data_IF_555661304261
#
_entry.id   IF_555661304261
#
_cell.length_a   1.000
_cell.length_b   1.000
_cell.length_c   1.000
_cell.angle_alpha   90.00
_cell.angle_beta   90.00
_cell.angle_gamma   90.00
#
_symmetry.space_group_name_H-M   'P 1'
#
loop_
_entity.id
_entity.type
_entity.pdbx_description
1 polymer ?
#
# COMPACT_ATOMS: atom_id res chain seq x y z
N UNK A 1 5.77 -34.46 21.65
CA UNK A 1 5.44 -34.03 20.64
C UNK A 1 3.80 -34.40 20.36
N UNK A 2 3.12 -32.48 20.48
CA UNK A 2 1.85 -32.49 20.69
C UNK A 2 1.42 -32.27 19.17
N UNK A 3 0.19 -32.77 18.43
CA UNK A 3 -0.11 -33.10 17.25
C UNK A 3 -0.67 -31.32 16.91
N UNK A 4 -0.11 -30.90 16.23
CA UNK A 4 -0.49 -29.50 15.43
C UNK A 4 -1.67 -29.51 14.63
N UNK A 5 -2.58 -30.36 14.93
CA UNK A 5 -4.22 -30.40 14.51
C UNK A 5 -5.16 -30.30 15.69
N UNK A 6 -4.21 -30.16 17.14
CA UNK A 6 -5.37 -29.84 18.37
C UNK A 6 -5.07 -28.44 18.69
N UNK A 7 -4.31 -27.98 18.51
CA UNK A 7 -4.46 -26.53 18.59
C UNK A 7 -5.34 -25.43 17.70
N UNK A 8 -5.97 -26.21 16.36
CA UNK A 8 -6.52 -25.80 15.43
C UNK A 8 -8.41 -25.55 15.66
N UNK A 9 -8.56 -26.76 16.51
CA UNK A 9 -9.98 -27.01 17.31
C UNK A 9 -10.39 -26.03 18.25
N UNK A 10 -9.09 -25.73 18.88
CA UNK A 10 -9.74 -24.67 20.64
C UNK A 10 -9.60 -23.76 20.36
N UNK A 11 -8.64 -23.29 19.06
CA UNK A 11 -8.76 -21.91 18.45
C UNK A 11 -10.04 -21.41 17.69
N UNK A 12 -10.77 -22.39 17.43
CA UNK A 12 -12.35 -22.09 16.35
C UNK A 12 -13.54 -22.23 17.56
N UNK A 13 -13.25 -22.92 18.61
CA UNK A 13 -14.18 -22.65 20.03
C UNK A 13 -14.38 -21.26 20.69
N UNK A 14 -13.21 -20.63 20.21
CA UNK A 14 -12.81 -19.16 21.46
C UNK A 14 -13.09 -18.52 20.50
N UNK A 15 -13.14 -18.50 19.20
CA UNK A 15 -13.83 -17.49 17.47
C UNK A 15 -14.92 -17.50 17.78
N UNK A 16 -15.93 -18.45 18.48
CA UNK A 16 -17.37 -18.17 18.14
C UNK A 16 -18.15 -17.50 19.70
N UNK A 17 -17.29 -17.44 20.39
CA UNK A 17 -17.86 -17.22 21.86
C UNK A 17 -17.28 -15.68 21.89
N UNK A 18 -16.18 -15.15 20.74
CA UNK A 18 -16.28 -13.24 21.40
C UNK A 18 -16.05 -12.74 19.78
N UNK A 19 -17.85 -13.35 19.47
CA UNK A 19 -18.22 -12.38 18.42
C UNK A 19 -18.51 -11.33 19.16
N UNK A 20 -17.79 -10.48 18.73
CA UNK A 20 -18.36 -8.80 18.54
C UNK A 20 -19.83 -8.84 17.92
N UNK A 21 -21.05 -8.43 18.63
CA UNK A 21 -22.26 -8.58 17.93
C UNK A 21 -22.01 -7.57 16.78
N UNK A 22 -21.77 -7.79 15.07
CA UNK A 22 -21.18 -6.78 14.23
C UNK A 22 -22.39 -6.45 13.49
N UNK A 23 -23.42 -6.47 13.47
CA UNK A 23 -24.97 -6.16 12.97
C UNK A 23 -25.63 -5.38 13.94
N UNK A 24 -26.12 -4.22 13.02
CA UNK A 24 -26.86 -3.39 13.88
C UNK A 24 -28.51 -3.76 14.21
N UNK A 25 -28.79 -4.96 12.86
CA UNK A 25 -30.20 -5.77 12.65
C UNK A 25 -30.50 -6.46 14.49
N UNK A 26 -28.93 -7.11 14.72
CA UNK A 26 -28.89 -7.92 16.03
C UNK A 26 -29.09 -6.73 17.35
N UNK A 27 -28.68 -5.45 17.19
CA UNK A 27 -28.69 -4.61 18.13
C UNK A 27 -30.25 -3.83 18.05
N UNK A 28 -30.91 -3.70 17.10
CA UNK A 28 -32.11 -3.37 17.12
C UNK A 28 -32.95 -4.81 17.58
N UNK A 29 -33.27 -6.00 17.72
CA UNK A 29 -33.47 -7.04 18.40
C UNK A 29 -33.76 -7.19 19.71
N UNK A 30 -32.42 -6.36 20.36
CA UNK A 30 -31.71 -6.54 21.54
C UNK A 30 -32.38 -5.54 22.34
N UNK A 31 -32.13 -3.85 21.64
CA UNK A 31 -33.25 -2.94 21.97
C UNK A 31 -34.46 -3.31 22.15
N UNK A 32 -35.20 -4.00 21.16
CA UNK A 32 -36.56 -4.58 20.97
C UNK A 32 -36.99 -5.18 21.93
N UNK A 33 -36.26 -6.28 22.19
CA UNK A 33 -36.22 -6.85 23.39
C UNK A 33 -36.30 -6.95 24.68
N UNK A 34 -35.21 -5.94 25.19
CA UNK A 34 -35.41 -5.04 25.97
C UNK A 34 -36.46 -4.14 26.69
N UNK A 35 -37.03 -3.34 25.74
CA UNK A 35 -38.03 -2.56 25.97
C UNK A 35 -39.57 -3.07 25.96
N UNK A 36 -39.32 -4.42 24.96
CA UNK A 36 -41.11 -5.03 25.36
C UNK A 36 -40.75 -5.86 27.01
N UNK A 37 -39.73 -6.07 27.14
CA UNK A 37 -39.76 -6.36 28.80
C UNK A 37 -39.92 -5.30 29.76
N UNK A 38 -39.85 -4.55 29.81
CA UNK A 38 -40.55 -3.00 30.43
C UNK A 38 -41.57 -2.52 30.46
N UNK A 39 -42.41 -3.31 30.05
CA UNK A 39 -43.75 -3.00 30.03
C UNK A 39 -44.39 -1.22 29.73
N UNK A 40 -43.67 -0.67 28.75
CA UNK A 40 -43.85 0.52 27.94
C UNK A 40 -44.90 1.07 27.56
N UNK A 41 -45.62 1.74 28.26
CA UNK A 41 -46.68 2.50 26.38
C UNK A 41 -46.24 2.78 25.27
N UNK A 42 -46.82 2.05 24.34
CA UNK A 42 -46.52 2.17 22.89
C UNK A 42 -46.11 3.16 22.22
N UNK A 43 -46.88 4.52 22.73
CA UNK A 43 -46.62 5.89 21.90
C UNK A 43 -45.26 6.21 22.28
N UNK A 44 -43.96 5.66 22.90
CA UNK A 44 -42.91 6.54 23.19
C UNK A 44 -41.75 4.50 22.91
N UNK A 45 -42.70 4.16 22.72
CA UNK A 45 -41.55 2.91 22.23
C UNK A 45 -40.02 3.32 21.09
N UNK A 46 -40.48 3.39 20.27
CA UNK A 46 -39.51 4.23 19.21
C UNK A 46 -38.53 4.92 19.36
N UNK A 47 -39.23 5.96 20.51
CA UNK A 47 -38.25 7.12 21.20
C UNK A 47 -36.84 6.46 21.90
N UNK A 48 -37.60 5.91 22.89
CA UNK A 48 -36.71 5.15 23.69
C UNK A 48 -35.66 4.11 22.69
N UNK A 49 -36.20 3.20 22.28
CA UNK A 49 -35.52 2.28 21.02
C UNK A 49 -34.15 3.60 20.35
N UNK A 50 -34.72 4.48 20.41
CA UNK A 50 -33.58 5.56 19.20
C UNK A 50 -32.54 5.50 20.39
N UNK A 51 -33.17 6.01 21.99
CA UNK A 51 -32.07 6.69 23.03
C UNK A 51 -31.05 5.54 23.47
N UNK A 52 -31.67 4.24 23.51
CA UNK A 52 -31.08 2.72 24.04
C UNK A 52 -29.79 2.81 23.03
N UNK A 53 -30.08 2.57 21.57
CA UNK A 53 -29.23 2.60 20.86
C UNK A 53 -28.04 3.27 20.82
N UNK A 54 -28.39 4.70 20.53
CA UNK A 54 -27.74 5.66 20.87
C UNK A 54 -26.32 5.68 22.22
N UNK A 55 -27.08 5.03 23.40
CA UNK A 55 -26.36 4.82 24.77
C UNK A 55 -25.73 3.93 24.51
N UNK A 56 -25.83 2.74 23.70
CA UNK A 56 -25.26 1.50 23.28
C UNK A 56 -24.31 1.93 22.25
N UNK A 57 -24.26 2.77 21.26
CA UNK A 57 -23.45 2.95 20.03
C UNK A 57 -22.46 3.67 20.83
N UNK A 58 -22.78 4.58 21.54
CA UNK A 58 -21.58 5.89 22.30
C UNK A 58 -20.86 4.66 23.40
N UNK A 59 -21.42 4.00 24.17
CA UNK A 59 -20.54 2.83 25.70
C UNK A 59 -19.62 1.82 24.16
N UNK A 60 -19.83 1.21 22.82
CA UNK A 60 -18.76 0.96 21.96
C UNK A 60 -17.75 1.87 21.69
N UNK A 61 -17.86 3.02 21.45
CA UNK A 61 -16.56 3.90 20.95
C UNK A 61 -15.81 4.11 22.15
N UNK A 62 -15.75 3.84 23.19
CA UNK A 62 -14.71 4.45 24.53
C UNK A 62 -13.49 3.40 24.76
N UNK A 63 -13.73 1.81 24.19
CA UNK A 63 -12.46 1.21 24.54
C UNK A 63 -11.40 1.78 23.35
N UNK A 64 -11.18 2.51 22.77
CA UNK A 64 -9.44 2.55 22.09
C UNK A 64 -8.39 3.04 22.68
N UNK A 65 -8.66 2.99 24.52
CA UNK A 65 -7.79 3.02 25.15
C UNK A 65 -6.55 1.91 25.80
N UNK A 66 -5.53 2.20 25.43
CA UNK A 66 -4.54 0.26 26.26
C UNK A 66 -4.57 0.34 27.36
N UNK A 67 -5.40 1.56 28.33
CA UNK A 67 -5.80 1.22 29.69
C UNK A 67 -7.05 1.43 29.78
N UNK A 68 -7.77 0.25 30.87
CA UNK A 68 -9.33 0.88 31.27
C UNK A 68 -9.47 1.82 31.94
N UNK A 69 -10.98 2.27 31.74
CA UNK A 69 -10.96 3.47 32.90
C UNK A 69 -11.21 3.32 34.22
N UNK A 70 -10.58 4.56 34.98
CA UNK A 70 -10.35 4.14 36.14
C UNK A 70 -11.40 3.45 37.40
N UNK A 71 -12.62 3.62 36.83
CA UNK A 71 -14.07 2.98 37.82
C UNK A 71 -13.59 1.31 37.60
N UNK A 72 -13.17 0.73 35.71
CA UNK A 72 -12.74 -0.68 36.10
C UNK A 72 -11.69 -0.69 37.04
N UNK A 73 -10.77 -0.19 36.78
CA UNK A 73 -9.37 -0.56 37.74
C UNK A 73 -9.72 -0.63 38.92
N UNK A 74 -10.55 0.19 39.75
CA UNK A 74 -11.21 0.14 40.90
C UNK A 74 -11.69 -1.48 41.28
N UNK A 75 -12.68 -2.04 40.22
CA UNK A 75 -13.50 -2.82 40.20
C UNK A 75 -12.38 -4.34 40.32
N UNK A 76 -11.66 -4.10 39.66
CA UNK A 76 -10.60 -5.37 39.13
C UNK A 76 -9.69 -5.13 40.33
N UNK A 77 -9.90 -4.26 41.38
CA UNK A 77 -9.13 -4.40 42.56
C UNK A 77 -9.71 -5.35 43.48
N UNK A 78 -11.06 -4.97 43.96
CA UNK A 78 -11.88 -5.92 44.61
C UNK A 78 -11.97 -7.51 44.47
N UNK A 79 -11.84 -7.62 43.34
CA UNK A 79 -11.43 -9.17 42.77
C UNK A 79 -10.29 -10.39 42.79
N UNK A 80 -9.22 -8.92 42.71
CA UNK A 80 -7.88 -9.16 42.76
C UNK A 80 -7.17 -7.86 43.00
N UNK A 81 -6.46 -7.25 44.20
CA UNK A 81 -5.46 -6.53 44.52
C UNK A 81 -4.61 -6.46 43.69
N UNK A 82 -4.27 -6.75 43.00
CA UNK A 82 -2.66 -7.07 42.19
C UNK A 82 -3.48 -7.00 40.70
N UNK A 83 -4.33 -6.84 40.48
CA UNK A 83 -5.02 -7.11 39.17
C UNK A 83 -4.46 -5.41 38.57
N UNK A 84 -4.90 -4.50 38.93
CA UNK A 84 -4.87 -3.04 38.53
C UNK A 84 -2.95 -2.66 37.95
N UNK A 85 -2.38 -2.94 38.59
CA UNK A 85 -0.99 -3.29 38.92
C UNK A 85 -0.51 -3.61 37.36
N UNK A 86 -1.36 -4.87 37.28
CA UNK A 86 -0.57 -5.81 36.17
C UNK A 86 -1.67 -5.61 34.50
N UNK A 87 -2.69 -4.75 34.65
CA UNK A 87 -3.23 -4.80 33.70
C UNK A 87 -2.36 -3.48 33.31
N UNK A 88 -1.59 -2.34 34.13
CA UNK A 88 -0.91 -1.23 33.48
C UNK A 88 0.23 -1.70 32.95
N UNK A 89 0.95 -2.82 33.13
CA UNK A 89 2.00 -3.16 32.85
C UNK A 89 1.84 -3.82 31.66
N UNK A 90 0.58 -4.53 31.24
CA UNK A 90 0.42 -5.24 29.94
C UNK A 90 0.14 -4.41 29.15
N UNK A 91 -0.06 -2.70 29.39
CA UNK A 91 -0.85 -2.07 28.66
C UNK A 91 0.54 -0.99 28.23
N UNK A 92 1.60 -1.20 29.15
CA UNK A 92 2.74 -0.59 29.44
C UNK A 92 4.15 -1.24 28.01
N UNK A 93 3.96 -2.86 28.46
CA UNK A 93 4.93 -3.45 27.74
C UNK A 93 4.31 -3.59 25.99
N UNK A 94 2.73 -3.36 25.70
CA UNK A 94 2.02 -3.37 24.87
C UNK A 94 2.31 -2.18 23.83
N UNK A 95 2.43 -1.00 24.33
CA UNK A 95 2.59 0.28 24.19
C UNK A 95 4.50 -0.01 23.82
N UNK A 96 5.01 -0.43 24.10
CA UNK A 96 6.74 -0.07 24.33
C UNK A 96 7.14 -0.95 22.96
N UNK A 97 6.25 -2.05 22.76
CA UNK A 97 6.02 -3.16 21.58
C UNK A 97 6.23 -2.10 20.46
N UNK A 98 4.81 -1.74 20.52
CA UNK A 98 4.59 -0.91 19.03
C UNK A 98 5.55 -0.21 18.71
N UNK A 99 6.19 1.11 19.77
CA UNK A 99 7.01 2.05 19.42
C UNK A 99 8.25 1.61 18.79
N UNK A 100 8.47 -0.15 19.83
CA UNK A 100 9.92 -0.75 19.36
C UNK A 100 9.73 -0.83 17.62
N UNK A 101 8.27 -1.55 17.34
CA UNK A 101 8.24 -1.62 15.86
C UNK A 101 7.99 -0.58 15.03
N UNK A 102 7.91 0.34 15.39
CA UNK A 102 7.38 1.84 14.23
C UNK A 102 8.72 2.26 14.21
N UNK A 103 9.56 2.05 15.20
CA UNK A 103 11.16 3.01 15.03
C UNK A 103 11.96 1.82 14.16
N UNK A 104 11.47 0.48 13.98
CA UNK A 104 12.26 0.09 13.48
C UNK A 104 11.76 -0.17 11.64
N UNK A 105 10.46 0.19 11.43
CA UNK A 105 10.09 0.53 10.36
C UNK A 105 10.28 1.43 9.89
N UNK A 106 10.29 2.46 10.74
CA UNK A 106 11.07 3.83 9.94
C UNK A 106 12.41 4.16 9.55
N UNK A 107 13.21 3.40 10.36
CA UNK A 107 14.74 2.85 10.31
C UNK A 107 14.67 2.51 8.83
N UNK A 108 13.93 1.10 8.91
CA UNK A 108 13.86 0.18 7.31
C UNK A 108 13.76 0.95 6.36
N UNK A 109 12.95 2.31 6.44
CA UNK A 109 12.24 3.16 5.37
C UNK A 109 13.19 4.21 5.02
N UNK A 110 13.85 4.53 6.37
CA UNK A 110 15.35 5.09 5.75
C UNK A 110 16.62 4.94 5.50
N UNK A 111 16.70 3.38 5.58
CA UNK A 111 17.77 2.88 5.05
C UNK A 111 17.42 2.14 3.34
N UNK A 112 16.28 2.10 3.06
CA UNK A 112 15.96 1.55 1.44
C UNK A 112 15.96 2.77 0.91
N UNK A 113 15.45 3.50 1.88
CA UNK A 113 15.52 5.12 0.93
C UNK A 113 17.07 5.78 0.39
N UNK A 114 17.76 5.74 1.28
CA UNK A 114 19.46 5.64 1.36
C UNK A 114 19.81 4.43 0.61
N UNK A 115 19.52 3.34 0.36
CA UNK A 115 20.40 2.40 -0.64
C UNK A 115 19.33 2.50 -1.97
N UNK A 116 18.05 2.89 -2.38
CA UNK A 116 17.75 2.95 -3.55
C UNK A 116 18.41 4.63 -4.32
N UNK A 117 18.67 5.63 -3.27
CA UNK A 117 19.27 7.00 -4.21
C UNK A 117 21.18 6.43 -4.23
N UNK A 118 21.49 5.85 -3.61
CA UNK A 118 22.74 4.91 -4.11
C UNK A 118 22.42 4.74 -5.16
N UNK A 119 21.67 3.31 -5.46
CA UNK A 119 21.76 2.53 -7.36
C UNK A 119 21.21 3.48 -8.16
N UNK A 120 20.40 4.32 -7.49
CA UNK A 120 19.66 5.48 -8.63
C UNK A 120 21.03 6.48 -9.29
N UNK A 121 21.94 6.84 -8.28
CA UNK A 121 23.63 7.16 -8.47
C UNK A 121 24.27 6.59 -9.78
N UNK A 122 24.58 5.36 -9.47
CA UNK A 122 25.27 4.25 -9.95
C UNK A 122 24.64 4.06 -11.81
N UNK A 123 22.86 4.39 -11.58
CA UNK A 123 22.32 3.97 -12.63
C UNK A 123 22.84 4.99 -14.27
N UNK A 124 22.73 5.80 -13.34
CA UNK A 124 22.89 7.03 -13.80
C UNK A 124 24.53 7.28 -14.71
N UNK A 125 25.42 6.84 -14.14
CA UNK A 125 27.10 7.14 -14.51
C UNK A 125 26.89 6.23 -16.06
N UNK A 126 26.45 4.82 -16.10
CA UNK A 126 26.27 4.40 -17.18
C UNK A 126 25.87 5.21 -18.28
N UNK A 127 24.70 5.77 -17.81
CA UNK A 127 23.87 6.56 -19.13
C UNK A 127 24.51 7.63 -19.31
N UNK A 128 25.37 8.25 -19.14
CA UNK A 128 26.06 9.56 -19.38
C UNK A 128 27.01 9.70 -20.72
N UNK A 129 27.66 7.97 -20.35
CA UNK A 129 28.91 7.80 -21.34
C UNK A 129 28.35 7.31 -22.60
N UNK A 130 27.43 6.51 -22.16
CA UNK A 130 26.19 6.32 -23.32
C UNK A 130 26.02 7.40 -24.53
N UNK A 131 25.44 8.56 -23.92
CA UNK A 131 24.66 9.66 -24.34
C UNK A 131 25.84 10.57 -25.34
N UNK A 132 26.80 10.84 -24.15
CA UNK A 132 28.30 11.75 -25.01
C UNK A 132 28.79 10.51 -26.25
N UNK A 133 28.66 9.34 -26.59
CA UNK A 133 29.49 8.78 -27.02
C UNK A 133 28.96 8.36 -28.38
N UNK A 134 27.65 8.21 -27.95
CA UNK A 134 26.38 8.03 -29.53
C UNK A 134 26.26 9.07 -29.83
N UNK A 135 26.54 10.73 -29.30
CA UNK A 135 26.32 11.32 -30.42
C UNK A 135 27.56 11.16 -31.38
N UNK A 136 29.02 11.02 -31.03
CA UNK A 136 30.18 10.74 -31.62
C UNK A 136 29.23 9.91 -32.66
N UNK A 137 29.24 8.82 -32.43
CA UNK A 137 28.92 7.63 -33.32
C UNK A 137 27.88 7.74 -34.81
N UNK A 138 26.57 8.63 -33.92
CA UNK A 138 25.29 9.45 -35.26
C UNK A 138 26.10 10.08 -35.77
N UNK A 139 27.06 11.26 -35.52
CA UNK A 139 27.56 12.36 -36.42
C UNK A 139 28.60 11.26 -37.53
N UNK A 140 29.57 10.84 -37.02
CA UNK A 140 30.06 9.80 -37.95
C UNK A 140 29.59 8.70 -38.76
N UNK A 141 28.47 7.92 -38.51
CA UNK A 141 27.52 7.75 -39.41
C UNK A 141 27.08 8.70 -40.32
N UNK A 142 26.24 10.04 -40.05
CA UNK A 142 26.02 10.59 -41.20
C UNK A 142 27.14 11.28 -42.03
N UNK A 143 28.48 11.74 -41.34
CA UNK A 143 29.32 12.01 -42.13
C UNK A 143 29.54 10.90 -43.25
N UNK A 144 30.13 9.31 -42.60
CA UNK A 144 29.87 8.42 -43.87
C UNK A 144 28.89 8.25 -44.96
N UNK A 145 27.77 8.23 -44.49
CA UNK A 145 26.61 8.60 -45.42
C UNK A 145 26.87 9.51 -46.88
N UNK A 146 26.88 10.81 -45.90
CA UNK A 146 27.17 11.82 -47.34
C UNK A 146 28.16 11.54 -47.74
N UNK A 147 29.16 11.05 -47.27
CA UNK A 147 30.96 10.71 -48.29
C UNK A 147 30.01 9.61 -49.47
N UNK A 148 29.80 8.63 -48.79
CA UNK A 148 29.14 7.74 -49.63
C UNK A 148 28.09 8.04 -50.70
N UNK A 149 27.21 8.83 -50.80
CA UNK A 149 26.34 9.68 -51.65
C UNK A 149 26.91 10.15 -52.44
N UNK A 150 27.82 11.24 -52.00
CA UNK A 150 28.82 12.31 -53.34
C UNK A 150 30.07 10.94 -53.78
N UNK A 151 30.46 9.89 -53.64
CA UNK A 151 31.29 9.17 -54.47
C UNK A 151 30.29 8.78 -55.31
N UNK A 152 28.72 8.28 -54.88
CA UNK A 152 27.85 7.72 -56.01
C UNK A 152 27.64 8.65 -57.37
N UNK A 153 27.83 10.14 -56.50
CA UNK A 153 27.09 11.18 -58.27
C UNK A 153 28.67 10.84 -58.79
N UNK A 154 29.76 10.58 -58.10
CA UNK A 154 30.94 10.87 -59.55
C UNK A 154 30.99 9.77 -60.43
N UNK A 155 30.22 8.97 -60.14
CA UNK A 155 30.17 7.22 -60.46
C UNK A 155 28.76 7.44 -61.64
N UNK A 156 28.24 8.52 -61.83
CA UNK A 156 26.98 8.81 -62.60
C UNK A 156 25.79 8.14 -62.62
N UNK A 157 25.61 7.19 -61.72
CA UNK A 157 24.54 6.33 -61.19
C UNK A 157 23.83 7.00 -60.09
N UNK A 158 23.14 7.67 -60.49
CA UNK A 158 22.15 9.23 -60.22
C UNK A 158 21.09 8.39 -59.71
N UNK A 159 20.70 7.28 -60.26
CA UNK A 159 19.34 6.84 -59.72
C UNK A 159 19.66 5.84 -58.79
N UNK A 160 19.88 4.82 -58.41
CA UNK A 160 20.72 4.33 -57.55
C UNK A 160 20.96 4.96 -56.14
N UNK A 161 21.58 6.13 -56.38
CA UNK A 161 21.89 7.29 -55.11
C UNK A 161 20.41 7.34 -54.50
N UNK A 162 19.40 7.42 -55.24
CA UNK A 162 18.34 7.81 -54.77
C UNK A 162 17.51 6.81 -54.39
N UNK A 163 17.40 5.91 -54.31
CA UNK A 163 16.78 4.53 -53.38
C UNK A 163 17.72 4.04 -52.58
N UNK A 164 18.89 4.67 -52.15
CA UNK A 164 19.99 3.82 -50.95
C UNK A 164 19.73 4.84 -49.89
N UNK A 165 19.91 6.37 -50.59
CA UNK A 165 19.41 7.69 -49.67
C UNK A 165 17.60 7.66 -48.85
N UNK A 166 16.60 6.93 -49.75
CA UNK A 166 15.44 6.37 -48.93
C UNK A 166 15.32 5.69 -48.41
N UNK A 167 16.18 4.60 -48.41
CA UNK A 167 16.27 3.38 -47.29
C UNK A 167 16.80 3.43 -46.24
N UNK A 168 17.96 4.41 -46.18
CA UNK A 168 18.60 4.87 -45.06
C UNK A 168 17.77 6.08 -44.28
N UNK A 169 17.20 6.52 -45.10
CA UNK A 169 15.79 7.44 -43.98
C UNK A 169 14.77 7.10 -43.38
N UNK A 170 14.09 6.02 -44.26
CA UNK A 170 12.98 5.21 -43.45
C UNK A 170 13.73 4.01 -42.65
N UNK A 171 14.85 3.51 -42.33
CA UNK A 171 15.57 3.07 -41.40
C UNK A 171 15.34 3.78 -40.03
N UNK A 172 15.46 5.09 -40.53
CA UNK A 172 15.97 6.42 -39.10
C UNK A 172 14.51 6.91 -38.38
N UNK A 173 13.43 7.12 -39.48
CA UNK A 173 12.31 7.42 -39.06
C UNK A 173 11.62 6.04 -38.24
N UNK A 174 11.84 4.67 -39.13
CA UNK A 174 11.14 3.51 -38.00
C UNK A 174 11.99 3.30 -36.73
N UNK A 175 13.07 3.64 -36.31
CA UNK A 175 13.77 3.37 -35.23
C UNK A 175 13.10 4.59 -34.26
N UNK A 176 12.78 5.95 -34.67
CA UNK A 176 12.27 7.07 -33.97
C UNK A 176 10.37 6.56 -33.36
N UNK A 177 9.97 5.85 -34.18
CA UNK A 177 8.75 6.02 -34.14
C UNK A 177 8.65 4.65 -33.11
N UNK A 178 9.02 3.49 -33.47
CA UNK A 178 9.24 2.45 -32.48
C UNK A 178 9.58 3.00 -30.84
N UNK A 179 10.76 3.66 -30.96
CA UNK A 179 11.06 4.32 -29.58
C UNK A 179 10.55 5.27 -29.06
N UNK A 180 9.48 6.06 -29.77
CA UNK A 180 8.42 6.89 -29.13
C UNK A 180 7.23 5.45 -28.55
N UNK A 181 7.08 4.79 -29.17
CA UNK A 181 5.75 3.56 -28.67
C UNK A 181 6.01 2.83 -27.09
N UNK A 182 7.30 2.69 -27.08
CA UNK A 182 7.69 1.94 -25.97
C UNK A 182 7.94 2.55 -24.40
N UNK A 183 7.82 4.63 -24.56
CA UNK A 183 8.02 4.81 -23.61
C UNK A 183 6.73 5.29 -23.23
N UNK A 184 5.41 5.29 -24.43
CA UNK A 184 4.35 6.19 -23.60
C UNK A 184 3.75 4.50 -22.97
N UNK A 185 3.99 2.57 -23.04
CA UNK A 185 3.39 2.20 -22.28
C UNK A 185 3.56 1.76 -20.52
N UNK A 186 5.15 2.70 -20.92
CA UNK A 186 5.63 2.40 -19.04
C UNK A 186 4.71 3.22 -17.62
N UNK A 187 4.14 4.43 -18.42
CA UNK A 187 3.58 5.46 -17.32
C UNK A 187 2.52 4.89 -17.38
N UNK A 188 1.70 4.20 -17.79
CA UNK A 188 -0.21 3.57 -17.52
C UNK A 188 -0.19 2.45 -16.63
N UNK A 189 0.92 1.58 -16.42
CA UNK A 189 1.24 0.26 -15.14
C UNK A 189 1.34 1.05 -14.16
N UNK A 190 2.44 2.31 -13.54
CA UNK A 190 2.23 2.69 -12.03
C UNK A 190 1.02 3.02 -11.66
N UNK A 191 0.44 3.53 -12.36
CA UNK A 191 -1.08 4.38 -11.93
C UNK A 191 -1.83 3.77 -11.23
N UNK A 192 -2.28 2.27 -11.56
CA UNK A 192 -2.96 1.15 -11.45
C UNK A 192 -2.81 0.62 -10.10
N UNK A 193 -1.53 0.04 -9.35
CA UNK A 193 -1.50 -0.27 -8.40
C UNK A 193 -1.10 0.83 -7.37
N UNK A 194 -2.33 1.85 -6.95
CA UNK A 194 -2.22 3.20 -6.51
C UNK A 194 -3.80 3.42 -5.89
N UNK A 195 -4.18 2.76 -6.46
CA UNK A 195 -6.13 3.18 -6.21
C UNK A 195 -7.10 1.71 -5.71
#
# INVERSE_FOLDING_TARGET
MSNPDDTSLENKEIDSQNRIFDSDTELSQLAEAIVDDLDIPTESKNQKIEQVIRTLSVSRQLIKSPVPPPDWLAGYKEVEPTAPERILRLAENEQQHRHAMEKLLVESQIESQRTESKLGEKEQETDRWLANRGLIFAFIIVLAFLSFIAFLIWKDKTVEAFYSAMIGLAVLIANFIFRSRIFSSDRNGKNRDKT
#
